data_IF_174590406099
#
_entry.id   IF_174590406099
#
_cell.length_a   1.000
_cell.length_b   1.000
_cell.length_c   1.000
_cell.angle_alpha   90.00
_cell.angle_beta   90.00
_cell.angle_gamma   90.00
#
_symmetry.space_group_name_H-M   'P 1'
#
loop_
_entity.id
_entity.type
_entity.pdbx_description
1 polymer ?
#
# COMPACT_ATOMS: atom_id res chain seq x y z
N UNK A 1 -27.65 22.68 -4.47
CA UNK A 1 -27.64 22.12 -3.67
C UNK A 1 -27.19 23.15 -2.57
N UNK A 2 -28.13 23.24 -1.83
CA UNK A 2 -28.26 24.26 -0.79
C UNK A 2 -27.75 23.67 0.71
N UNK A 3 -26.42 24.00 0.92
CA UNK A 3 -26.26 23.75 2.40
C UNK A 3 -25.42 24.72 3.14
N UNK A 4 -24.92 24.79 4.10
CA UNK A 4 -23.99 25.77 5.13
C UNK A 4 -22.76 25.22 4.96
N UNK A 5 -22.62 23.75 3.96
CA UNK A 5 -20.76 23.46 3.54
C UNK A 5 -21.08 22.06 2.19
N UNK A 6 -20.18 22.29 1.02
CA UNK A 6 -20.03 21.44 0.39
C UNK A 6 -19.93 20.16 0.76
N UNK A 7 -20.78 18.94 0.41
CA UNK A 7 -20.45 17.62 0.63
C UNK A 7 -18.96 17.40 0.24
N UNK A 8 -18.59 17.49 -0.72
CA UNK A 8 -16.77 16.93 -0.83
C UNK A 8 -16.26 17.48 0.30
N UNK A 9 -16.51 18.61 1.02
CA UNK A 9 -15.55 19.21 1.80
C UNK A 9 -15.93 18.66 3.05
N UNK A 10 -16.96 18.15 3.09
CA UNK A 10 -17.19 16.85 4.77
C UNK A 10 -16.74 16.23 4.57
N UNK A 11 -16.17 15.56 3.40
CA UNK A 11 -15.50 14.03 3.53
C UNK A 11 -14.04 14.43 3.28
N UNK A 12 -13.71 14.58 4.90
CA UNK A 12 -11.89 14.53 4.64
C UNK A 12 -11.58 16.11 4.05
N UNK A 13 -12.26 17.05 3.81
CA UNK A 13 -11.68 18.47 3.17
C UNK A 13 -11.40 18.52 1.62
N UNK A 14 -11.73 17.44 1.09
CA UNK A 14 -11.87 16.69 0.08
C UNK A 14 -12.97 17.96 -1.32
N UNK A 15 -12.39 18.01 -2.67
CA UNK A 15 -12.70 19.06 -3.04
C UNK A 15 -13.82 18.27 -4.92
N UNK A 16 -13.68 18.93 -5.59
CA UNK A 16 -13.93 18.48 -7.13
C UNK A 16 -12.77 18.49 -8.38
N UNK A 17 -11.49 18.46 -7.87
CA UNK A 17 -10.60 19.06 -8.59
C UNK A 17 -9.78 17.55 -9.36
N UNK A 18 -10.60 16.33 -8.81
CA UNK A 18 -9.64 14.88 -9.16
C UNK A 18 -9.89 14.22 -7.82
N UNK A 19 -10.34 14.56 -7.00
CA UNK A 19 -10.91 13.42 -5.53
C UNK A 19 -12.11 12.40 -6.42
N UNK A 20 -11.60 11.10 -5.45
CA UNK A 20 -12.66 9.66 -5.67
C UNK A 20 -12.88 9.50 -4.55
N UNK A 21 -14.43 8.92 -4.77
CA UNK A 21 -15.42 9.10 -3.59
C UNK A 21 -15.68 7.33 -3.83
N UNK A 22 -15.83 6.93 -2.31
CA UNK A 22 -15.90 5.55 -2.50
C UNK A 22 -17.39 5.55 -2.00
N UNK A 23 -18.46 4.53 -3.31
CA UNK A 23 -20.17 4.77 -3.04
C UNK A 23 -20.15 3.21 -2.69
N UNK A 24 -20.79 2.77 -1.82
CA UNK A 24 -21.27 1.82 -1.63
C UNK A 24 -23.06 1.92 -1.79
N UNK A 25 -23.57 1.02 -2.43
CA UNK A 25 -25.29 0.56 -2.20
C UNK A 25 -25.51 -0.72 -1.37
N UNK A 26 -24.74 -1.09 -0.81
CA UNK A 26 -24.81 -2.36 -0.35
C UNK A 26 -25.66 -2.38 0.97
N UNK A 27 -26.45 -2.42 1.07
CA UNK A 27 -27.52 -2.22 2.60
C UNK A 27 -27.17 -2.51 4.03
N UNK A 28 -25.91 -3.61 4.13
CA UNK A 28 -25.22 -3.91 5.11
C UNK A 28 -23.94 -2.72 5.02
N UNK A 29 -23.74 -1.94 4.59
CA UNK A 29 -22.56 -1.07 4.67
C UNK A 29 -23.12 0.58 4.32
N UNK A 30 -24.67 0.78 4.63
CA UNK A 30 -25.01 1.72 4.84
C UNK A 30 -25.01 2.07 6.29
N UNK A 31 -24.78 3.31 6.82
CA UNK A 31 -25.14 3.73 8.07
C UNK A 31 -26.13 3.85 8.40
N UNK A 32 -26.98 3.95 9.75
CA UNK A 32 -27.80 4.19 10.26
C UNK A 32 -27.81 5.91 10.25
N UNK A 33 -26.57 6.48 10.75
CA UNK A 33 -26.89 8.28 11.24
C UNK A 33 -25.58 8.10 10.87
N UNK A 34 -25.25 9.84 10.14
CA UNK A 34 -24.52 10.66 9.87
C UNK A 34 -23.69 10.85 11.04
N UNK A 35 -22.01 11.15 10.87
CA UNK A 35 -20.95 11.76 12.08
C UNK A 35 -21.07 13.13 11.61
N UNK A 36 -21.47 14.03 12.46
CA UNK A 36 -20.73 15.20 12.36
C UNK A 36 -19.93 15.60 11.12
N UNK A 37 -19.43 16.42 10.46
CA UNK A 37 -18.16 16.42 9.64
C UNK A 37 -16.98 17.05 10.64
N UNK A 38 -16.37 16.76 10.18
CA UNK A 38 -15.08 17.22 11.20
C UNK A 38 -14.99 19.55 10.72
N UNK A 39 -14.64 19.98 11.62
CA UNK A 39 -14.62 21.19 11.40
C UNK A 39 -12.87 21.61 11.25
N UNK A 40 -12.71 22.07 10.36
CA UNK A 40 -11.11 22.64 9.97
C UNK A 40 -10.91 23.73 9.84
N UNK A 41 -11.89 25.06 9.96
CA UNK A 41 -12.11 26.20 9.86
C UNK A 41 -10.47 26.94 11.11
N UNK A 42 -10.34 25.87 11.78
CA UNK A 42 -9.01 26.53 12.85
C UNK A 42 -7.85 26.74 12.04
N UNK A 43 -7.77 25.88 11.19
CA UNK A 43 -6.44 26.07 10.35
C UNK A 43 -6.42 27.37 9.20
N UNK A 44 -7.30 27.37 9.03
CA UNK A 44 -7.38 28.74 7.99
C UNK A 44 -6.82 30.07 8.65
N UNK A 45 -7.74 30.10 9.96
CA UNK A 45 -6.69 31.18 10.76
C UNK A 45 -5.45 31.52 10.32
N UNK A 46 -4.51 30.44 10.90
CA UNK A 46 -2.86 30.35 11.03
C UNK A 46 -2.69 30.65 9.27
N UNK A 47 -3.37 29.79 8.12
CA UNK A 47 -2.91 30.31 7.18
C UNK A 47 -3.03 31.48 6.71
N UNK A 48 -4.36 32.02 7.04
CA UNK A 48 -4.47 33.73 6.18
C UNK A 48 -3.36 34.35 7.42
N UNK A 49 -2.52 34.10 8.41
CA UNK A 49 -1.77 34.91 8.61
C UNK A 49 -0.55 34.99 8.08
N UNK A 50 -0.12 34.12 7.34
CA UNK A 50 0.98 34.06 6.73
C UNK A 50 0.91 34.86 5.02
N UNK A 51 -0.39 34.94 4.67
CA UNK A 51 -0.87 35.56 3.43
C UNK A 51 -0.99 37.22 4.35
N UNK A 52 -0.27 37.89 4.04
CA UNK A 52 0.18 39.33 3.67
C UNK A 52 1.85 39.40 2.99
N UNK A 53 2.40 38.58 1.76
CA UNK A 53 3.41 39.05 1.69
C UNK A 53 3.29 39.19 -0.02
N UNK A 54 2.45 39.51 -0.69
CA UNK A 54 2.04 39.96 -2.58
C UNK A 54 3.34 40.46 -3.11
N UNK A 55 4.52 40.61 -2.21
CA UNK A 55 5.84 41.72 -3.44
C UNK A 55 6.58 41.58 -3.41
N UNK A 56 7.23 39.96 -2.38
CA UNK A 56 8.50 39.42 -2.58
C UNK A 56 8.91 38.60 -3.88
N UNK A 57 9.59 38.79 -4.96
CA UNK A 57 10.04 37.70 -5.89
C UNK A 57 10.71 36.35 -5.16
N UNK A 58 10.00 35.77 -5.02
CA UNK A 58 10.28 33.98 -4.76
C UNK A 58 11.73 33.59 -5.99
N UNK A 59 13.10 33.34 -5.21
CA UNK A 59 14.20 33.43 -5.76
C UNK A 59 14.24 31.70 -6.35
N UNK A 60 15.29 31.21 -7.03
CA UNK A 60 15.45 29.23 -6.79
C UNK A 60 15.86 29.09 -5.02
N UNK A 61 16.34 29.72 -4.51
CA UNK A 61 16.92 29.79 -3.09
C UNK A 61 16.03 29.29 -2.05
N UNK A 62 14.74 30.39 -2.40
CA UNK A 62 14.01 29.93 -1.50
C UNK A 62 12.80 28.62 -2.20
N UNK A 63 12.97 28.30 -3.11
CA UNK A 63 12.16 27.12 -3.13
C UNK A 63 13.44 25.68 -2.28
N UNK A 64 14.43 26.10 -2.99
CA UNK A 64 15.21 24.76 -1.94
C UNK A 64 15.44 24.52 -0.75
N UNK A 65 15.63 26.00 -0.31
CA UNK A 65 14.83 25.77 1.18
C UNK A 65 13.60 25.28 1.70
N UNK A 66 12.29 25.60 0.92
CA UNK A 66 11.29 24.96 1.15
C UNK A 66 11.53 23.67 1.07
N UNK A 67 11.93 22.77 -0.38
CA UNK A 67 12.45 21.63 0.04
C UNK A 67 12.96 20.69 0.70
N UNK A 68 14.22 21.83 1.60
CA UNK A 68 14.83 21.82 2.62
C UNK A 68 14.03 21.32 3.90
N UNK A 69 12.83 22.31 4.03
CA UNK A 69 12.45 22.45 5.03
C UNK A 69 10.78 20.94 4.83
N UNK A 70 10.84 20.93 3.96
CA UNK A 70 9.62 19.67 3.56
C UNK A 70 10.06 18.43 3.93
N UNK A 71 11.14 18.39 3.63
CA UNK A 71 12.24 16.75 4.07
C UNK A 71 12.41 16.88 5.26
N UNK A 72 12.51 17.77 5.94
CA UNK A 72 12.95 18.00 7.05
C UNK A 72 11.85 17.48 8.88
N UNK A 73 10.73 18.02 7.62
CA UNK A 73 9.68 18.08 8.89
C UNK A 73 8.40 17.36 8.87
N UNK A 74 8.51 16.35 6.88
CA UNK A 74 7.84 15.50 6.62
C UNK A 74 7.44 14.49 7.67
N UNK A 75 6.08 14.72 8.27
CA UNK A 75 6.07 13.70 9.50
C UNK A 75 4.43 12.43 9.42
N UNK A 76 4.11 13.06 8.03
CA UNK A 76 2.64 12.61 8.20
C UNK A 76 2.65 10.84 8.13
N UNK A 77 3.38 10.34 7.51
CA UNK A 77 3.23 8.57 8.03
C UNK A 77 3.35 8.37 9.48
N UNK A 78 3.93 9.48 10.00
CA UNK A 78 4.15 9.51 11.60
C UNK A 78 2.91 9.73 12.43
N UNK A 79 2.38 10.75 12.24
CA UNK A 79 0.54 10.70 12.51
C UNK A 79 0.23 9.74 12.19
N UNK A 80 -0.05 9.52 11.29
CA UNK A 80 -1.44 8.20 10.29
C UNK A 80 -0.67 7.03 11.18
N UNK A 81 0.29 6.57 11.15
CA UNK A 81 0.65 5.48 12.24
C UNK A 81 0.45 5.82 13.78
N UNK A 82 0.61 6.66 14.17
CA UNK A 82 0.15 7.03 15.32
C UNK A 82 -1.45 7.03 15.38
N UNK A 83 -2.32 7.64 14.56
CA UNK A 83 -3.63 8.09 14.70
C UNK A 83 -4.08 6.24 14.83
N UNK A 84 -3.83 5.14 13.91
CA UNK A 84 -4.04 4.31 13.91
C UNK A 84 -3.83 2.96 14.83
N UNK A 85 -2.75 3.66 15.71
CA UNK A 85 -2.29 2.58 16.36
C UNK A 85 -3.15 2.74 17.79
N UNK A 86 -3.07 4.70 18.30
CA UNK A 86 -4.13 4.59 19.46
C UNK A 86 -5.70 4.82 19.44
N UNK A 87 -5.88 4.69 18.23
CA UNK A 87 -7.77 4.47 17.76
C UNK A 87 -7.77 3.25 17.68
N UNK A 88 -7.06 2.06 18.03
CA UNK A 88 -7.36 0.87 18.34
C UNK A 88 -7.25 0.92 20.00
N UNK A 89 -6.06 0.71 20.15
CA UNK A 89 -5.49 0.93 21.90
C UNK A 89 -6.73 1.75 22.59
N UNK A 90 -7.00 2.69 22.21
CA UNK A 90 -7.82 3.43 23.49
C UNK A 90 -9.47 3.38 23.51
N UNK A 91 -10.10 3.34 23.93
CA UNK A 91 -11.54 3.05 24.44
C UNK A 91 -12.52 3.62 23.67
N UNK A 92 -12.61 5.47 23.64
CA UNK A 92 -13.03 5.60 22.68
C UNK A 92 -12.67 5.85 21.01
N UNK A 93 -11.43 4.99 20.91
CA UNK A 93 -11.05 4.91 19.77
C UNK A 93 -10.83 6.32 18.92
N UNK A 94 -11.42 6.09 17.89
CA UNK A 94 -10.91 7.43 16.89
C UNK A 94 -11.91 8.96 17.44
N UNK A 95 -12.64 8.56 18.33
CA UNK A 95 -13.34 10.07 18.96
C UNK A 95 -12.68 10.36 20.13
N UNK A 96 -11.65 9.56 20.39
CA UNK A 96 -10.68 10.34 21.62
C UNK A 96 -10.15 11.37 21.56
N UNK A 97 -10.03 12.04 22.69
CA UNK A 97 -8.88 13.67 21.94
C UNK A 97 -8.08 13.30 21.09
N UNK A 98 -7.03 12.20 21.82
CA UNK A 98 -5.48 12.28 20.93
C UNK A 98 -5.99 11.69 19.45
N UNK A 99 -6.82 11.05 19.43
CA UNK A 99 -6.85 10.73 18.07
C UNK A 99 -7.68 11.99 16.79
N UNK A 100 -8.71 12.83 17.47
CA UNK A 100 -8.99 14.00 16.83
C UNK A 100 -7.56 15.28 16.99
N UNK A 101 -7.31 14.99 17.54
CA UNK A 101 -5.77 15.90 17.71
C UNK A 101 -4.97 15.55 16.16
N UNK A 102 -4.70 14.38 16.65
CA UNK A 102 -4.00 13.49 15.55
C UNK A 102 -4.41 14.01 14.04
N UNK A 103 -6.05 13.91 14.08
CA UNK A 103 -6.90 14.09 12.50
C UNK A 103 -6.95 15.59 12.06
N UNK A 104 -6.35 16.64 13.33
CA UNK A 104 -6.35 17.96 12.82
C UNK A 104 -4.91 17.96 12.35
N UNK A 105 -4.04 17.16 13.22
CA UNK A 105 -2.16 17.21 12.30
C UNK A 105 -1.98 16.97 11.06
N UNK A 106 -2.76 15.64 11.07
CA UNK A 106 -2.86 14.91 9.82
C UNK A 106 -3.17 15.94 8.31
N UNK A 107 -4.38 16.74 8.83
CA UNK A 107 -5.32 17.67 7.72
C UNK A 107 -4.20 18.46 7.51
N UNK A 108 -3.13 19.33 8.41
CA UNK A 108 -2.09 20.52 8.23
C UNK A 108 -0.69 19.68 7.44
N UNK A 109 -0.72 18.78 7.94
CA UNK A 109 0.18 18.09 6.80
C UNK A 109 0.23 17.58 5.69
N UNK A 110 -1.06 17.35 5.39
CA UNK A 110 -1.41 16.82 4.18
C UNK A 110 -1.57 18.36 3.01
N UNK A 111 -1.58 19.14 3.64
CA UNK A 111 -2.14 20.34 3.63
C UNK A 111 -0.45 21.45 3.53
N UNK A 112 0.47 20.85 3.53
CA UNK A 112 1.77 21.66 3.86
C UNK A 112 2.46 22.51 2.64
N UNK A 113 2.35 21.40 1.85
CA UNK A 113 2.51 21.50 0.26
C UNK A 113 2.03 22.85 -0.47
N UNK A 114 0.58 22.87 -0.02
CA UNK A 114 0.42 24.03 -0.67
C UNK A 114 -0.10 25.77 0.41
N UNK A 115 0.00 25.19 1.87
CA UNK A 115 -0.25 26.06 2.47
C UNK A 115 1.59 26.68 3.03
N UNK A 116 2.43 25.92 3.10
CA UNK A 116 3.71 26.10 4.22
C UNK A 116 3.75 26.21 5.29
N UNK A 117 2.18 25.68 5.77
CA UNK A 117 2.39 25.75 7.33
C UNK A 117 2.57 23.90 7.64
N UNK A 118 3.58 24.17 8.43
CA UNK A 118 4.10 22.76 9.32
C UNK A 118 3.12 21.95 10.03
N UNK A 119 2.91 21.11 10.10
CA UNK A 119 2.34 20.30 11.48
C UNK A 119 2.78 20.48 12.08
N UNK A 120 2.62 20.49 13.88
CA UNK A 120 3.25 20.57 14.65
C UNK A 120 4.15 19.34 15.14
N UNK A 121 5.04 19.43 15.39
CA UNK A 121 5.67 18.13 15.85
C UNK A 121 5.35 16.91 17.04
N UNK A 122 4.80 15.52 16.69
CA UNK A 122 4.69 14.69 17.31
C UNK A 122 4.97 14.52 19.00
N UNK A 123 4.16 15.09 19.54
CA UNK A 123 5.04 14.89 21.02
C UNK A 123 4.63 13.77 21.88
N UNK A 124 5.20 13.62 22.59
CA UNK A 124 5.64 11.66 23.09
C UNK A 124 3.79 10.98 23.64
N UNK A 125 3.24 11.77 23.90
CA UNK A 125 2.27 11.66 24.67
C UNK A 125 1.43 10.71 23.64
N UNK A 126 1.37 11.26 22.32
CA UNK A 126 0.92 11.04 20.63
C UNK A 126 1.28 10.14 20.04
N UNK A 127 2.36 9.24 20.65
CA UNK A 127 3.46 8.42 20.35
C UNK A 127 2.46 7.01 21.25
N UNK A 128 1.96 6.39 20.02
CA UNK A 128 2.03 4.69 21.19
C UNK A 128 2.71 3.96 21.33
N UNK A 129 2.83 3.74 22.70
CA UNK A 129 3.88 2.84 23.29
C UNK A 129 3.63 1.82 23.09
N UNK A 130 2.54 0.97 21.75
CA UNK A 130 2.68 -0.14 21.88
C UNK A 130 1.89 -0.30 20.22
N UNK A 131 2.40 -1.19 19.46
CA UNK A 131 1.35 -1.25 18.18
C UNK A 131 0.72 -2.58 18.26
N UNK A 132 -0.52 -2.42 17.47
CA UNK A 132 -1.52 -3.56 17.08
C UNK A 132 -0.63 -4.88 16.36
N UNK A 133 -1.06 -5.86 16.13
CA UNK A 133 -0.58 -7.20 15.57
C UNK A 133 -0.52 -6.64 13.74
N UNK A 134 -2.12 -6.15 13.80
CA UNK A 134 -2.13 -6.13 11.67
C UNK A 134 -0.87 -4.89 11.09
N UNK A 135 -0.47 -4.33 11.98
CA UNK A 135 0.27 -3.33 11.84
C UNK A 135 1.96 -3.60 11.15
N UNK A 136 1.98 -5.38 11.83
CA UNK A 136 3.29 -5.70 11.40
C UNK A 136 4.72 -4.88 11.83
N UNK A 137 4.56 -4.24 12.91
CA UNK A 137 5.83 -3.54 13.65
C UNK A 137 6.82 -4.69 14.42
N UNK A 138 7.70 -5.21 13.79
CA UNK A 138 8.62 -6.26 13.68
C UNK A 138 9.65 -5.89 15.01
N UNK A 139 9.92 -4.45 14.74
CA UNK A 139 10.85 -3.41 15.62
C UNK A 139 10.40 -2.90 16.90
N UNK A 140 8.64 -3.38 17.30
CA UNK A 140 8.64 -2.40 18.14
C UNK A 140 7.85 -3.30 19.11
N UNK A 141 7.27 -3.10 20.28
CA UNK A 141 6.75 -3.30 21.32
C UNK A 141 5.11 -4.21 20.29
N UNK A 142 4.43 -4.76 20.51
CA UNK A 142 3.34 -5.41 19.69
C UNK A 142 2.35 -5.84 20.77
N UNK A 143 1.23 -5.96 20.25
CA UNK A 143 -0.32 -6.55 21.34
C UNK A 143 -1.01 -6.77 20.48
N UNK A 144 -1.49 -7.84 20.75
CA UNK A 144 -3.28 -8.40 19.99
C UNK A 144 -4.37 -7.78 19.72
N UNK A 145 -4.68 -7.39 18.93
CA UNK A 145 -5.81 -6.02 18.73
C UNK A 145 -6.85 -7.27 18.23
N UNK A 146 -8.00 -6.60 20.04
CA UNK A 146 -9.57 -7.43 19.56
C UNK A 146 -10.78 -6.49 18.95
N UNK A 147 -10.13 -5.76 18.24
CA UNK A 147 -11.11 -4.78 17.50
C UNK A 147 -10.90 -5.21 16.16
N UNK A 148 -12.29 -4.88 15.43
CA UNK A 148 -12.68 -5.28 14.10
C UNK A 148 -11.11 -5.09 13.41
N UNK A 149 -10.57 -4.20 13.23
CA UNK A 149 -8.89 -4.64 12.75
C UNK A 149 -8.18 -5.62 12.35
N UNK A 150 -7.93 -5.21 14.06
CA UNK A 150 -7.63 -7.10 14.45
C UNK A 150 -7.67 -8.54 14.39
N UNK A 151 -9.45 -8.82 14.11
CA UNK A 151 -10.38 -9.89 14.02
C UNK A 151 -10.40 -10.08 12.35
N UNK A 152 -10.24 -9.13 11.73
CA UNK A 152 -10.10 -8.88 10.19
C UNK A 152 -9.02 -9.58 9.83
N UNK A 153 -7.60 -8.86 10.73
CA UNK A 153 -6.44 -9.33 9.85
C UNK A 153 -6.73 -10.76 10.32
N UNK A 154 -6.60 -11.35 11.84
CA UNK A 154 -6.69 -12.36 11.28
C UNK A 154 -7.68 -13.65 10.98
N UNK A 155 -8.56 -13.17 10.38
CA UNK A 155 -9.33 -14.40 10.03
C UNK A 155 -9.12 -14.15 8.37
N UNK A 156 -8.70 -13.07 7.62
CA UNK A 156 -8.14 -13.09 6.34
C UNK A 156 -6.35 -14.37 6.32
N UNK A 157 -6.95 -15.26 5.58
CA UNK A 157 -5.72 -15.95 5.82
C UNK A 157 -4.30 -15.48 5.04
N UNK A 158 -3.55 -15.56 6.09
CA UNK A 158 -2.39 -14.81 6.26
C UNK A 158 -1.81 -15.40 4.41
N UNK A 159 -1.78 -14.86 3.23
CA UNK A 159 -1.43 -15.71 1.98
C UNK A 159 0.04 -16.00 2.02
N UNK A 160 0.75 -15.96 3.06
CA UNK A 160 2.02 -16.65 3.54
C UNK A 160 1.83 -17.68 3.91
N UNK A 161 1.07 -18.27 4.79
CA UNK A 161 0.53 -19.90 5.07
C UNK A 161 0.97 -20.87 4.41
N UNK A 162 2.27 -21.16 3.99
CA UNK A 162 2.58 -21.96 2.81
C UNK A 162 1.48 -22.33 1.94
N UNK A 163 1.55 -22.30 0.81
CA UNK A 163 1.19 -23.27 -0.10
C UNK A 163 2.22 -24.48 0.04
N UNK A 164 1.54 -25.00 0.67
CA UNK A 164 2.11 -26.59 0.81
C UNK A 164 1.53 -27.19 -0.94
N UNK A 165 2.53 -26.72 -1.23
CA UNK A 165 2.30 -27.57 -2.79
C UNK A 165 2.61 -29.07 -1.98
N UNK A 166 1.87 -29.98 -2.17
CA UNK A 166 2.41 -31.55 -1.52
C UNK A 166 3.17 -31.69 -2.75
N UNK A 167 4.35 -32.18 -2.87
CA UNK A 167 5.45 -32.90 -3.45
C UNK A 167 4.52 -33.60 -3.90
N UNK A 168 4.40 -34.94 -2.98
CA UNK A 168 3.73 -35.76 -3.63
C UNK A 168 2.68 -35.44 -4.66
N UNK A 169 1.70 -34.92 -4.13
CA UNK A 169 0.68 -34.10 -5.36
C UNK A 169 1.28 -33.30 -6.84
N UNK A 170 2.32 -33.26 -6.98
CA UNK A 170 2.72 -32.41 -7.72
C UNK A 170 3.25 -33.65 -8.39
N UNK A 171 4.43 -34.46 -7.53
CA UNK A 171 5.06 -35.34 -8.17
C UNK A 171 3.95 -36.17 -8.82
N UNK A 172 2.72 -36.87 -8.50
CA UNK A 172 1.39 -37.68 -8.38
C UNK A 172 0.85 -36.42 -10.16
N UNK A 173 0.85 -35.27 -9.79
CA UNK A 173 0.59 -34.87 -11.00
C UNK A 173 1.31 -34.77 -12.37
N UNK A 174 2.66 -34.79 -12.16
CA UNK A 174 3.84 -35.25 -12.52
C UNK A 174 4.01 -36.31 -13.31
N UNK A 175 3.66 -37.08 -13.00
CA UNK A 175 4.03 -39.14 -12.98
C UNK A 175 2.89 -39.76 -14.09
N UNK A 176 2.04 -38.89 -14.82
CA UNK A 176 1.31 -39.60 -15.43
C UNK A 176 1.88 -38.28 -16.85
N UNK A 177 3.16 -37.31 -16.81
CA UNK A 177 3.71 -36.67 -17.68
C UNK A 177 4.40 -37.81 -18.75
N UNK A 178 4.30 -37.58 -19.98
CA UNK A 178 3.07 -36.72 -20.69
C UNK A 178 2.00 -37.32 -20.94
N UNK A 179 0.90 -35.85 -20.24
CA UNK A 179 -0.36 -37.12 -20.91
C UNK A 179 -0.60 -37.08 -22.36
N UNK A 180 -1.16 -38.22 -22.33
CA UNK A 180 -1.27 -39.37 -23.61
C UNK A 180 -2.03 -38.05 -25.16
N UNK A 181 -3.26 -37.00 -23.81
CA UNK A 181 -4.08 -36.01 -24.57
C UNK A 181 -3.17 -35.33 -25.24
N UNK A 182 -1.49 -34.78 -24.56
CA UNK A 182 -0.66 -34.07 -25.37
C UNK A 182 0.23 -34.71 -26.59
N UNK A 183 0.44 -35.86 -26.56
CA UNK A 183 1.24 -36.21 -27.34
C UNK A 183 0.72 -36.54 -29.15
N UNK A 184 1.24 -35.25 -29.86
CA UNK A 184 0.91 -35.31 -31.40
C UNK A 184 1.65 -36.65 -31.90
N UNK A 185 0.49 -37.16 -33.07
CA UNK A 185 1.29 -37.96 -34.44
C UNK A 185 2.51 -37.35 -34.57
N UNK A 186 3.94 -37.97 -34.71
CA UNK A 186 4.95 -37.51 -35.26
C UNK A 186 6.50 -36.51 -33.88
N UNK A 187 5.63 -36.37 -33.05
CA UNK A 187 6.28 -35.54 -31.77
C UNK A 187 7.87 -36.03 -31.77
N UNK A 188 8.02 -37.74 -32.06
CA UNK A 188 9.52 -38.40 -31.85
C UNK A 188 10.25 -37.50 -32.62
N UNK A 189 9.95 -37.23 -33.43
CA UNK A 189 11.12 -36.22 -34.60
C UNK A 189 11.65 -34.94 -34.08
N UNK A 190 10.43 -34.39 -32.96
CA UNK A 190 10.88 -33.19 -32.54
C UNK A 190 10.87 -33.08 -31.23
N UNK A 191 11.52 -34.30 -30.54
CA UNK A 191 11.99 -34.39 -29.31
C UNK A 191 13.25 -33.52 -28.63
N UNK A 192 14.38 -33.52 -30.22
CA UNK A 192 15.76 -32.95 -29.91
C UNK A 192 15.92 -31.59 -29.79
N UNK A 193 15.31 -30.74 -30.74
CA UNK A 193 14.73 -29.86 -30.72
C UNK A 193 13.95 -28.63 -29.50
N UNK A 194 12.76 -29.64 -29.41
CA UNK A 194 12.10 -29.17 -28.04
C UNK A 194 12.96 -29.28 -26.76
N UNK A 195 13.64 -30.22 -26.61
CA UNK A 195 14.73 -29.99 -25.40
C UNK A 195 15.89 -28.71 -25.56
N UNK A 196 16.30 -28.13 -26.70
CA UNK A 196 17.01 -27.04 -26.95
C UNK A 196 16.73 -25.87 -26.68
N UNK A 197 14.77 -25.82 -27.10
CA UNK A 197 14.00 -24.70 -26.67
C UNK A 197 14.06 -24.70 -25.10
N UNK A 198 13.85 -26.02 -24.57
CA UNK A 198 13.47 -26.14 -23.05
C UNK A 198 14.33 -25.55 -22.05
N UNK A 199 15.66 -25.97 -22.90
CA UNK A 199 16.85 -25.27 -22.58
C UNK A 199 17.24 -23.87 -22.16
N UNK A 200 16.84 -23.62 -23.26
CA UNK A 200 16.50 -21.92 -23.82
C UNK A 200 15.45 -21.34 -22.78
N UNK A 201 14.40 -21.76 -22.27
CA UNK A 201 13.32 -21.17 -21.95
C UNK A 201 13.95 -21.44 -20.47
N UNK A 202 14.13 -22.40 -19.40
CA UNK A 202 14.60 -22.53 -18.28
C UNK A 202 15.69 -21.75 -17.85
N UNK A 203 16.45 -21.32 -18.63
CA UNK A 203 17.82 -20.58 -18.51
C UNK A 203 17.66 -18.78 -18.67
N UNK A 204 16.15 -18.77 -19.56
CA UNK A 204 15.78 -17.10 -19.52
C UNK A 204 14.62 -17.24 -18.45
N UNK A 205 14.06 -17.98 -18.29
CA UNK A 205 13.18 -18.15 -16.51
C UNK A 205 13.89 -17.71 -15.26
N UNK A 206 15.24 -18.80 -15.50
CA UNK A 206 15.81 -19.10 -13.63
C UNK A 206 16.64 -17.41 -13.69
N UNK A 207 16.92 -16.84 -15.14
CA UNK A 207 17.60 -15.70 -14.63
C UNK A 207 16.82 -14.23 -14.09
N UNK A 208 15.27 -14.59 -14.77
CA UNK A 208 14.47 -13.99 -14.02
C UNK A 208 14.05 -14.08 -12.13
N UNK A 209 13.89 -15.16 -12.38
CA UNK A 209 13.31 -16.05 -10.46
C UNK A 209 14.85 -15.50 -9.88
N UNK A 210 16.11 -15.60 -10.34
CA UNK A 210 17.22 -15.03 -9.57
C UNK A 210 17.09 -13.38 -9.59
N UNK A 211 16.69 -12.81 -10.50
CA UNK A 211 16.69 -11.44 -10.77
C UNK A 211 15.99 -10.60 -9.54
N UNK A 212 14.93 -11.11 -9.38
CA UNK A 212 13.98 -10.97 -8.55
C UNK A 212 13.77 -11.32 -7.30
N UNK A 213 14.60 -12.58 -6.85
CA UNK A 213 14.45 -13.74 -5.86
C UNK A 213 12.68 -14.01 -5.85
N UNK A 214 12.27 -14.96 -6.92
CA UNK A 214 11.31 -16.06 -7.19
C UNK A 214 11.52 -17.26 -6.91
N UNK A 215 10.77 -17.56 -6.15
CA UNK A 215 10.88 -19.16 -5.86
C UNK A 215 10.48 -20.27 -6.93
N UNK A 216 9.19 -20.16 -7.36
CA UNK A 216 8.24 -20.89 -8.24
C UNK A 216 8.06 -19.70 -9.78
N UNK A 217 8.58 -20.90 -10.80
CA UNK A 217 8.39 -20.16 -12.12
C UNK A 217 6.40 -20.08 -12.58
N UNK A 218 5.73 -20.83 -11.24
CA UNK A 218 4.35 -20.61 -11.72
C UNK A 218 3.83 -19.57 -11.28
N UNK A 219 4.56 -18.44 -10.36
CA UNK A 219 4.35 -16.96 -10.08
C UNK A 219 4.81 -15.74 -11.18
N UNK A 220 5.99 -15.95 -12.16
CA UNK A 220 6.14 -15.62 -13.27
C UNK A 220 5.04 -16.00 -14.47
N UNK A 221 4.50 -16.93 -14.50
CA UNK A 221 3.58 -17.29 -15.29
C UNK A 221 2.07 -16.51 -15.14
N UNK A 222 1.63 -16.68 -14.20
CA UNK A 222 0.55 -16.41 -13.67
C UNK A 222 0.79 -14.75 -13.05
N UNK A 223 2.21 -14.17 -13.28
CA UNK A 223 1.73 -12.94 -12.65
C UNK A 223 1.44 -12.53 -11.31
N UNK A 224 1.15 -13.88 -10.57
CA UNK A 224 1.03 -14.01 -9.08
C UNK A 224 2.31 -14.18 -8.45
N UNK A 225 2.87 -12.69 -7.82
CA UNK A 225 3.51 -12.84 -7.51
C UNK A 225 3.69 -12.99 -5.42
N UNK A 226 4.34 -13.58 -4.92
CA UNK A 226 4.23 -14.00 -3.40
C UNK A 226 4.41 -13.57 -2.70
N UNK A 227 6.13 -13.41 -2.98
CA UNK A 227 7.31 -12.85 -1.90
C UNK A 227 8.32 -12.72 -2.49
N UNK A 228 8.58 -11.08 -2.89
CA UNK A 228 9.96 -10.80 -3.12
C UNK A 228 11.30 -11.08 -1.87
N UNK A 229 12.09 -11.92 -2.23
CA UNK A 229 12.86 -12.48 -1.08
C UNK A 229 14.17 -11.14 -1.23
N UNK A 230 14.21 -10.71 -2.46
CA UNK A 230 15.40 -9.48 -2.34
C UNK A 230 14.47 -8.60 -1.59
N UNK A 231 15.57 -7.88 -0.43
CA UNK A 231 15.65 -6.54 0.09
C UNK A 231 15.49 -5.50 -0.09
N UNK A 232 15.89 -5.37 -2.06
CA UNK A 232 16.39 -4.07 -2.82
C UNK A 232 14.69 -3.96 -3.41
N UNK A 233 13.54 -4.52 -3.16
CA UNK A 233 12.29 -3.98 -3.71
C UNK A 233 11.08 -4.45 -2.44
N UNK A 234 11.71 -4.31 -1.24
CA UNK A 234 10.14 -4.93 -0.23
C UNK A 234 10.06 -3.13 0.35
N UNK A 235 10.51 -1.92 -0.23
CA UNK A 235 9.69 -1.05 0.08
C UNK A 235 8.51 -0.81 -0.68
N UNK A 236 7.19 -0.57 -0.31
CA UNK A 236 6.15 -0.66 -0.91
C UNK A 236 5.30 -0.11 -2.06
N UNK A 237 6.41 0.68 -2.83
CA UNK A 237 6.36 1.91 -3.92
C UNK A 237 6.42 0.91 -5.28
N UNK A 238 7.37 -0.33 -4.96
CA UNK A 238 7.43 -0.06 -6.57
C UNK A 238 6.81 -1.98 -6.82
N UNK A 239 5.96 -2.50 -6.01
CA UNK A 239 5.80 -3.79 -6.21
C UNK A 239 4.60 -3.67 -7.87
N UNK A 240 3.84 -2.95 -8.04
CA UNK A 240 3.18 -2.52 -9.20
C UNK A 240 3.81 -2.65 -10.31
N UNK A 241 4.53 -1.49 -10.66
CA UNK A 241 5.94 -1.50 -11.60
C UNK A 241 6.54 -2.65 -11.67
N UNK A 242 7.26 -3.20 -10.67
CA UNK A 242 8.11 -4.83 -10.94
C UNK A 242 7.16 -5.96 -11.53
N UNK A 243 6.03 -5.72 -10.73
CA UNK A 243 4.75 -7.31 -11.55
C UNK A 243 4.64 -6.62 -13.16
N UNK A 244 4.32 -5.31 -13.72
CA UNK A 244 4.69 -5.17 -15.16
C UNK A 244 5.84 -5.75 -15.82
N UNK A 245 6.81 -5.15 -15.19
CA UNK A 245 8.51 -5.13 -15.80
C UNK A 245 8.44 -7.02 -15.65
N UNK A 246 7.83 -7.93 -14.65
CA UNK A 246 8.38 -9.50 -14.42
C UNK A 246 7.20 -9.57 -16.02
N UNK A 247 6.29 -9.31 -15.74
CA UNK A 247 5.02 -9.85 -16.83
C UNK A 247 5.30 -9.49 -18.45
N UNK A 248 6.32 -8.13 -18.28
CA UNK A 248 6.60 -8.37 -19.76
C UNK A 248 8.15 -8.98 -19.89
N UNK A 249 8.95 -9.23 -19.37
CA UNK A 249 10.34 -10.40 -19.09
C UNK A 249 9.64 -11.33 -19.45
N UNK A 250 8.43 -11.94 -18.72
CA UNK A 250 8.00 -13.34 -19.37
C UNK A 250 6.99 -13.20 -20.85
N UNK A 251 6.44 -12.03 -21.36
CA UNK A 251 5.86 -12.07 -22.75
C UNK A 251 6.97 -12.27 -23.49
N UNK A 252 8.20 -11.32 -23.49
CA UNK A 252 9.16 -11.52 -24.26
C UNK A 252 9.26 -13.20 -24.51
N UNK A 253 9.82 -13.77 -23.46
CA UNK A 253 10.35 -15.56 -23.23
C UNK A 253 9.14 -15.72 -24.22
N UNK A 254 7.68 -15.97 -23.66
CA UNK A 254 6.98 -16.69 -24.29
C UNK A 254 6.69 -16.24 -26.00
N UNK A 255 6.60 -15.00 -26.58
CA UNK A 255 6.45 -15.33 -27.71
C UNK A 255 7.71 -14.90 -29.07
N UNK A 256 8.96 -15.71 -27.55
CA UNK A 256 9.98 -16.52 -28.97
C UNK A 256 9.54 -17.79 -29.63
#
# INVERSE_FOLDING_TARGET
MNGSRPHPAEMSGGDLDGDTFWISRHPDLIFKENEEPFDYQDQDYEANKMQTINDVQHTIEDVCNFFGEYIAVDNLGLIANSHLALSDQLEDGVRNKKCLQLAKMHSVAVDFAKKGINAPHLTKELRPPQYPHFMEKNDKPTYHSKYILGQLYDKTPSYNSDIHINEEEEIRATSSFPYKSFLIAGYKNHIKDARVIKGEYDRDIFRIMRQYGIQNEAEIVSGCLLKFTSKQYAKETKIFDLKNEITHAYKVIRDK
#
